data_IF_901456349972
#
_entry.id   IF_901456349972
#
_cell.length_a   1.000
_cell.length_b   1.000
_cell.length_c   1.000
_cell.angle_alpha   90.00
_cell.angle_beta   90.00
_cell.angle_gamma   90.00
#
_symmetry.space_group_name_H-M   'P 1'
#
loop_
_entity.id
_entity.type
_entity.pdbx_description
1 polymer ?
#
# COMPACT_ATOMS: atom_id res chain seq x y z
N UNK A 1 -4.99 -15.14 -1.04
CA UNK A 1 -3.59 -15.05 -1.52
C UNK A 1 -3.22 -15.86 -2.42
N UNK A 2 -3.12 -17.21 -2.11
CA UNK A 2 -3.08 -18.60 -3.14
C UNK A 2 -2.90 -17.76 -4.66
N UNK A 3 -4.65 -17.76 -5.16
CA UNK A 3 -4.83 -17.30 -6.43
C UNK A 3 -4.15 -16.36 -6.80
N UNK A 4 -3.91 -15.32 -6.04
CA UNK A 4 -2.85 -13.95 -6.41
C UNK A 4 -1.48 -14.82 -7.03
N UNK A 5 -0.91 -15.45 -6.25
CA UNK A 5 0.32 -15.50 -6.21
C UNK A 5 0.27 -16.75 -7.14
N UNK A 6 -0.38 -17.50 -7.66
CA UNK A 6 -0.71 -18.47 -8.92
C UNK A 6 -1.06 -17.94 -9.93
N UNK A 7 -1.16 -16.38 -10.15
CA UNK A 7 -1.44 -15.92 -11.39
C UNK A 7 0.25 -15.16 -11.44
N UNK A 8 0.74 -15.11 -11.04
CA UNK A 8 2.23 -14.39 -10.84
C UNK A 8 2.93 -15.37 -10.07
N UNK A 9 3.47 -17.17 -11.11
CA UNK A 9 4.45 -17.73 -10.47
C UNK A 9 5.81 -17.30 -10.30
N UNK A 10 6.46 -16.30 -11.32
CA UNK A 10 7.66 -15.61 -11.94
C UNK A 10 7.66 -14.83 -10.45
N UNK A 11 6.89 -14.62 -9.60
CA UNK A 11 7.32 -13.38 -8.53
C UNK A 11 7.36 -13.82 -7.00
N UNK A 12 6.16 -14.64 -6.99
CA UNK A 12 5.88 -15.33 -5.52
C UNK A 12 5.48 -16.84 -5.39
N UNK A 13 5.94 -17.84 -4.44
CA UNK A 13 5.31 -18.98 -4.49
C UNK A 13 4.05 -18.73 -3.84
N UNK A 14 3.11 -20.57 -4.17
CA UNK A 14 1.98 -20.57 -3.64
C UNK A 14 1.49 -19.95 -2.55
N UNK A 15 2.20 -20.14 -1.37
CA UNK A 15 1.87 -19.93 0.06
C UNK A 15 2.73 -18.85 0.43
N UNK A 16 3.83 -17.54 -0.05
CA UNK A 16 3.86 -16.55 0.28
C UNK A 16 2.73 -15.53 0.70
N UNK A 17 2.87 -15.10 1.89
CA UNK A 17 1.71 -14.27 2.33
C UNK A 17 2.28 -13.03 1.61
N UNK A 18 0.72 -11.91 1.44
CA UNK A 18 1.11 -10.77 0.49
C UNK A 18 -0.30 -9.83 1.38
N UNK A 19 -0.53 -8.58 0.15
CA UNK A 19 -1.12 -8.15 0.40
C UNK A 19 -2.81 -8.14 1.07
N UNK A 20 -3.11 -9.58 0.91
CA UNK A 20 -4.19 -10.15 1.41
C UNK A 20 -4.50 -10.33 2.55
N UNK A 21 -3.09 -11.21 3.08
CA UNK A 21 -2.95 -11.72 4.13
C UNK A 21 -2.70 -10.51 5.01
N UNK A 22 -2.20 -9.18 4.64
CA UNK A 22 -2.12 -8.34 5.23
C UNK A 22 -3.82 -7.50 5.72
N UNK A 23 -4.56 -7.53 4.76
CA UNK A 23 -5.66 -7.21 5.42
C UNK A 23 -6.56 -8.29 6.03
N UNK A 24 -6.52 -9.05 5.76
CA UNK A 24 -6.96 -10.73 6.70
C UNK A 24 -6.14 -9.92 8.26
N UNK A 25 -4.88 -9.69 8.61
CA UNK A 25 -4.35 -9.30 9.75
C UNK A 25 -5.04 -8.12 10.02
N UNK A 26 -4.85 -6.89 9.18
CA UNK A 26 -5.29 -5.53 9.49
C UNK A 26 -6.88 -5.92 10.46
N UNK A 27 -7.68 -6.86 9.29
CA UNK A 27 -9.09 -6.87 10.55
C UNK A 27 -9.11 -7.49 11.51
N UNK A 28 -8.30 -9.10 11.50
CA UNK A 28 -8.36 -9.34 13.02
C UNK A 28 -7.59 -8.07 13.70
N UNK A 29 -6.43 -7.42 13.51
CA UNK A 29 -5.93 -6.77 14.57
C UNK A 29 -6.39 -5.35 14.55
N UNK A 30 -7.34 -5.33 14.17
CA UNK A 30 -8.39 -4.04 14.18
C UNK A 30 -8.68 -3.45 15.20
N UNK A 31 -9.54 -4.04 15.98
CA UNK A 31 -9.13 -3.82 17.76
C UNK A 31 -8.50 -2.79 18.59
N UNK A 32 -7.02 -3.47 18.61
CA UNK A 32 -5.79 -2.70 18.52
C UNK A 32 -5.74 -1.48 18.66
N UNK A 33 -5.54 -1.21 16.94
CA UNK A 33 -5.23 -0.46 16.53
C UNK A 33 -6.40 0.29 16.51
N UNK A 34 -7.80 0.71 15.79
CA UNK A 34 -8.72 1.67 16.09
C UNK A 34 -9.27 1.82 17.23
N UNK A 35 -8.82 1.17 18.74
CA UNK A 35 -8.88 1.43 19.71
C UNK A 35 -8.57 3.20 20.36
N UNK A 36 -7.21 3.55 19.99
CA UNK A 36 -7.21 5.06 20.27
C UNK A 36 -7.68 5.77 19.39
N UNK A 37 -8.04 5.35 17.93
CA UNK A 37 -8.56 6.83 17.27
C UNK A 37 -10.28 6.67 17.87
N UNK A 38 -10.85 5.45 18.27
CA UNK A 38 -12.07 5.97 18.57
C UNK A 38 -12.50 6.69 19.84
N UNK A 39 -11.25 6.56 20.75
CA UNK A 39 -11.30 7.37 22.48
C UNK A 39 -10.77 8.72 21.57
N UNK A 40 -10.60 9.40 20.78
CA UNK A 40 -9.51 10.24 19.71
C UNK A 40 -8.32 10.97 20.75
N UNK A 41 -7.58 9.93 21.23
CA UNK A 41 -6.47 9.65 21.30
C UNK A 41 -5.56 9.88 20.50
N UNK A 42 -5.42 11.02 20.43
CA UNK A 42 -3.94 11.74 19.53
C UNK A 42 -2.62 11.37 19.60
N UNK A 43 -2.62 11.39 21.03
CA UNK A 43 -1.50 11.10 22.07
C UNK A 43 -0.39 9.77 21.30
N UNK A 44 -1.49 9.15 21.67
CA UNK A 44 -1.35 7.23 21.30
C UNK A 44 -1.01 6.75 20.11
N UNK A 45 -1.66 7.53 19.28
CA UNK A 45 -1.31 7.12 17.48
C UNK A 45 -0.08 7.94 17.53
N UNK A 46 0.44 9.11 18.02
CA UNK A 46 1.26 9.56 17.67
C UNK A 46 2.45 8.79 17.89
N UNK A 47 2.56 8.35 19.40
CA UNK A 47 3.61 7.72 20.12
C UNK A 47 3.62 6.56 19.50
N UNK A 48 2.71 5.84 18.72
CA UNK A 48 2.68 3.97 18.36
C UNK A 48 3.15 4.32 16.58
N UNK A 49 2.83 5.61 15.92
CA UNK A 49 3.44 6.35 14.92
C UNK A 49 5.14 5.65 14.80
N UNK A 50 5.67 6.96 15.88
CA UNK A 50 6.74 7.41 16.35
C UNK A 50 7.83 5.68 16.61
N UNK A 51 7.14 4.59 17.18
CA UNK A 51 7.40 4.09 17.85
C UNK A 51 7.91 2.99 16.57
N UNK A 52 6.91 2.55 15.19
CA UNK A 52 7.30 2.09 14.16
C UNK A 52 8.06 2.81 13.46
N UNK A 53 8.57 4.61 12.98
CA UNK A 53 9.48 4.84 12.93
C UNK A 53 11.39 5.06 13.51
N UNK A 54 10.85 4.73 14.77
CA UNK A 54 11.85 4.57 15.27
C UNK A 54 12.49 3.25 15.77
N UNK A 55 11.70 2.16 15.66
CA UNK A 55 12.10 0.96 15.31
C UNK A 55 12.92 0.27 13.77
N UNK A 56 12.22 1.34 13.22
CA UNK A 56 12.67 1.27 11.64
C UNK A 56 14.55 1.98 11.28
N UNK A 57 14.30 2.61 11.99
CA UNK A 57 15.84 3.31 12.22
C UNK A 57 16.56 3.01 13.01
N UNK A 58 16.32 2.37 14.35
CA UNK A 58 17.15 2.06 14.93
C UNK A 58 17.80 0.32 14.96
N UNK A 59 17.01 -0.08 14.26
CA UNK A 59 16.28 -1.85 14.36
C UNK A 59 15.88 -2.47 12.82
N UNK A 60 16.68 -1.73 11.55
CA UNK A 60 16.34 -2.19 10.27
C UNK A 60 16.17 -3.36 9.66
N UNK A 61 16.93 -4.35 10.72
CA UNK A 61 17.22 -5.63 10.48
C UNK A 61 15.81 -6.37 10.78
N UNK A 62 15.32 -5.95 11.77
CA UNK A 62 13.87 -6.95 11.94
C UNK A 62 13.19 -6.91 11.38
N UNK A 63 13.32 -6.47 10.07
CA UNK A 63 12.26 -6.51 8.44
C UNK A 63 13.11 -7.22 7.71
N UNK A 64 14.44 -8.27 8.12
CA UNK A 64 15.39 -9.23 7.22
C UNK A 64 15.68 -8.36 5.66
N UNK A 65 16.29 -9.33 5.26
CA UNK A 65 17.55 -9.38 4.02
C UNK A 65 16.56 -8.29 2.67
N UNK A 66 16.84 -7.56 2.25
CA UNK A 66 16.14 -7.06 0.51
C UNK A 66 16.12 -7.64 -0.76
N UNK A 67 17.08 -9.16 -0.31
CA UNK A 67 16.62 -9.94 -1.29
C UNK A 67 15.49 -10.67 -1.12
N UNK A 68 14.89 -10.76 -2.77
CA UNK A 68 13.66 -10.99 -3.46
C UNK A 68 13.02 -12.38 -2.78
N UNK A 69 14.06 -13.50 -2.98
CA UNK A 69 13.77 -14.57 -2.41
C UNK A 69 13.47 -14.88 -0.97
N UNK A 70 14.64 -14.47 -0.42
CA UNK A 70 14.20 -14.41 0.92
C UNK A 70 13.21 -14.13 1.76
N UNK A 71 11.90 -13.10 0.99
CA UNK A 71 10.81 -12.88 0.97
C UNK A 71 9.74 -13.21 0.97
N UNK A 72 9.81 -14.11 -0.36
CA UNK A 72 8.58 -14.89 -1.20
C UNK A 72 9.06 -15.99 -0.45
N UNK A 73 9.90 -16.49 -0.32
CA UNK A 73 9.65 -18.50 -0.19
C UNK A 73 9.66 -18.50 1.45
N UNK A 74 8.43 -19.54 1.46
CA UNK A 74 7.88 -20.35 2.80
C UNK A 74 8.49 -21.54 2.66
N UNK A 75 9.29 -21.91 3.68
CA UNK A 75 9.55 -23.54 3.63
C UNK A 75 9.18 -23.80 4.77
N UNK A 76 8.42 -23.27 6.35
CA UNK A 76 7.72 -23.43 7.34
C UNK A 76 6.37 -22.40 7.73
N UNK A 77 5.64 -22.72 8.56
CA UNK A 77 4.93 -22.05 8.87
C UNK A 77 5.83 -20.91 9.87
N UNK A 78 6.68 -21.05 10.48
CA UNK A 78 7.64 -20.14 11.01
C UNK A 78 7.86 -18.88 10.12
N UNK A 79 8.20 -19.54 9.22
CA UNK A 79 8.75 -18.36 7.66
C UNK A 79 7.65 -17.69 7.47
N UNK A 80 6.34 -18.41 7.36
CA UNK A 80 5.10 -17.54 7.02
C UNK A 80 4.91 -16.96 7.53
N UNK A 81 5.10 -17.08 9.12
CA UNK A 81 4.07 -16.14 10.41
C UNK A 81 5.09 -14.66 10.49
N UNK A 82 6.43 -15.05 10.26
CA UNK A 82 7.35 -14.11 10.21
C UNK A 82 7.10 -13.23 9.04
N UNK A 83 7.35 -13.82 7.66
CA UNK A 83 6.37 -12.98 6.30
C UNK A 83 5.36 -12.12 6.57
N UNK A 84 4.09 -12.85 7.12
CA UNK A 84 2.84 -12.57 7.56
C UNK A 84 3.18 -11.10 8.66
N UNK A 85 3.93 -11.03 9.49
CA UNK A 85 4.38 -10.13 10.43
C UNK A 85 4.88 -8.85 10.28
N UNK A 86 6.50 -9.15 9.67
CA UNK A 86 7.89 -8.61 9.14
C UNK A 86 8.18 -8.25 8.36
N UNK A 87 8.56 -9.95 7.63
CA UNK A 87 9.75 -9.73 6.45
C UNK A 87 9.38 -10.25 5.61
N UNK A 88 8.32 -10.50 4.99
CA UNK A 88 7.87 -10.36 3.71
C UNK A 88 7.62 -9.16 2.92
N UNK A 89 6.44 -9.46 1.83
CA UNK A 89 6.46 -8.69 1.09
C UNK A 89 5.41 -7.50 1.29
N UNK A 90 4.13 -7.72 2.10
CA UNK A 90 2.93 -6.87 2.88
C UNK A 90 3.16 -7.44 4.01
N UNK A 91 4.56 -7.18 5.22
CA UNK A 91 4.10 -7.90 6.62
C UNK A 91 3.20 -6.56 7.37
N UNK A 92 2.39 -7.03 8.35
CA UNK A 92 1.87 -6.47 9.67
C UNK A 92 2.69 -4.96 9.56
N UNK A 93 3.92 -5.24 10.24
CA UNK A 93 4.90 -4.41 10.71
C UNK A 93 5.32 -3.98 9.19
N UNK A 94 5.74 -2.86 8.62
CA UNK A 94 4.89 -1.48 9.25
C UNK A 94 4.25 -0.92 8.48
N UNK A 95 3.45 -1.94 7.34
CA UNK A 95 1.83 -1.23 7.03
C UNK A 95 0.83 -1.06 7.66
N UNK A 96 0.61 -1.26 8.96
CA UNK A 96 -0.11 -0.96 9.80
C UNK A 96 -0.47 0.58 9.93
N UNK A 97 0.82 1.36 9.85
CA UNK A 97 0.63 2.53 9.56
C UNK A 97 -0.18 3.07 8.63
N UNK A 98 -0.15 2.93 7.50
CA UNK A 98 -1.00 3.26 6.10
C UNK A 98 -2.34 3.18 6.66
N UNK A 99 -2.97 1.88 7.55
CA UNK A 99 -4.15 1.68 8.27
C UNK A 99 -4.74 2.54 9.07
N UNK A 100 -3.92 2.79 9.52
CA UNK A 100 -3.97 3.66 10.90
C UNK A 100 -4.17 5.19 10.45
N UNK A 101 -4.04 5.57 9.43
CA UNK A 101 -3.22 6.67 8.42
C UNK A 101 -4.67 7.19 7.96
N UNK A 102 -5.08 6.05 7.04
CA UNK A 102 -6.44 6.03 6.37
C UNK A 102 -7.58 6.25 7.40
N UNK A 103 -7.27 5.10 8.56
CA UNK A 103 -8.79 5.53 9.50
C UNK A 103 -8.53 6.89 10.12
N UNK A 104 -7.67 7.06 10.36
CA UNK A 104 -7.89 8.82 10.92
C UNK A 104 -8.04 10.26 10.30
N UNK A 105 -8.08 9.61 8.87
CA UNK A 105 -8.15 10.54 7.62
C UNK A 105 -10.15 10.87 7.63
N UNK A 106 -10.00 8.99 7.42
CA UNK A 106 -11.65 8.52 7.16
C UNK A 106 -12.54 9.11 8.98
N UNK A 107 -12.49 9.25 9.74
CA UNK A 107 -12.61 10.08 11.28
C UNK A 107 -12.68 11.03 11.26
N UNK A 108 -11.65 12.03 10.85
CA UNK A 108 -11.55 13.24 10.85
C UNK A 108 -11.57 14.12 9.45
N UNK A 109 -12.36 13.49 8.55
CA UNK A 109 -12.95 13.60 7.32
C UNK A 109 -14.79 14.53 7.68
N UNK A 110 -14.53 15.21 8.59
CA UNK A 110 -16.29 15.71 9.03
C UNK A 110 -16.81 16.25 7.87
N UNK A 111 -18.11 16.45 7.52
CA UNK A 111 -19.27 17.23 7.11
C UNK A 111 -18.84 18.07 5.89
N UNK A 112 -17.62 18.45 5.75
CA UNK A 112 -17.10 19.10 4.57
C UNK A 112 -15.99 18.42 4.52
N UNK A 113 -15.94 16.95 3.93
CA UNK A 113 -14.48 16.24 3.55
C UNK A 113 -13.28 17.00 3.22
N UNK A 114 -12.53 17.71 4.21
CA UNK A 114 -11.14 18.06 3.74
C UNK A 114 -10.03 17.56 4.91
N UNK A 115 -8.84 17.27 4.73
CA UNK A 115 -8.21 16.79 5.02
C UNK A 115 -7.91 17.78 6.11
N UNK A 116 -7.45 17.82 7.29
CA UNK A 116 -7.02 18.63 8.68
C UNK A 116 -6.06 19.39 8.62
N UNK A 117 -6.56 20.83 8.46
CA UNK A 117 -5.65 21.93 8.37
C UNK A 117 -4.76 22.33 9.61
N UNK A 118 -4.84 22.24 10.61
CA UNK A 118 -4.04 22.39 11.94
C UNK A 118 -2.39 23.00 11.49
N UNK A 119 -2.07 23.57 12.17
CA UNK A 119 -0.27 24.01 12.21
C UNK A 119 0.47 22.62 12.05
N UNK A 120 0.17 21.73 13.21
CA UNK A 120 0.97 20.50 13.65
C UNK A 120 0.90 20.05 11.92
N UNK A 121 0.06 20.02 11.33
CA UNK A 121 -0.14 19.26 10.61
C UNK A 121 0.72 19.19 9.03
N UNK A 122 0.35 20.53 9.26
CA UNK A 122 0.76 21.81 7.84
C UNK A 122 2.84 21.19 7.57
N UNK A 123 2.80 21.50 9.23
CA UNK A 123 4.58 21.52 9.87
C UNK A 123 4.89 20.04 9.54
N UNK A 124 4.17 19.21 9.46
CA UNK A 124 4.53 18.01 9.30
C UNK A 124 4.46 17.78 7.62
N UNK A 125 3.49 18.12 6.80
CA UNK A 125 3.50 17.90 5.48
C UNK A 125 4.57 18.48 4.81
N UNK A 126 5.20 20.22 5.46
CA UNK A 126 6.28 20.51 5.04
C UNK A 126 7.78 19.95 5.40
N UNK A 127 7.47 19.20 6.59
CA UNK A 127 8.87 18.66 6.59
C UNK A 127 8.95 17.32 5.61
N UNK A 128 7.82 16.44 5.79
CA UNK A 128 7.66 15.46 5.11
C UNK A 128 8.67 15.55 3.36
N UNK A 129 7.82 16.63 3.18
CA UNK A 129 7.86 17.46 1.57
C UNK A 129 9.60 17.79 1.57
N UNK A 130 10.04 18.27 2.59
CA UNK A 130 11.46 18.45 2.41
C UNK A 130 12.65 17.37 2.99
N UNK A 131 11.97 16.58 3.41
CA UNK A 131 12.92 15.02 3.50
C UNK A 131 13.17 14.58 2.49
N UNK A 132 11.94 14.38 1.87
CA UNK A 132 11.70 13.66 0.28
C UNK A 132 11.92 14.42 -0.51
N UNK A 133 12.26 15.60 -1.15
CA UNK A 133 13.25 16.65 -1.91
C UNK A 133 15.00 16.42 -1.37
N UNK A 134 15.04 16.16 -0.30
CA UNK A 134 16.19 15.79 0.58
C UNK A 134 16.99 14.72 -0.26
N UNK A 135 16.17 13.30 0.02
CA UNK A 135 16.34 11.80 -0.55
C UNK A 135 16.61 12.01 -2.23
N UNK A 136 15.56 13.09 -2.98
CA UNK A 136 15.51 12.41 -4.30
C UNK A 136 16.98 13.59 -4.75
N UNK A 137 17.54 14.67 -4.04
CA UNK A 137 18.98 15.28 -3.84
C UNK A 137 19.92 14.82 -3.61
N UNK A 138 19.82 13.73 -2.86
CA UNK A 138 21.01 12.82 -2.39
C UNK A 138 20.99 12.11 -3.32
N UNK A 139 19.76 11.16 -3.84
CA UNK A 139 20.26 10.04 -5.13
C UNK A 139 20.93 10.96 -6.16
N UNK A 140 19.87 12.47 -6.83
CA UNK A 140 21.10 12.56 -8.04
C UNK A 140 22.22 12.90 -7.72
N UNK A 141 22.38 13.24 -6.36
CA UNK A 141 24.36 13.57 -6.38
C UNK A 141 25.11 12.30 -6.24
N UNK A 142 24.60 11.06 -6.00
CA UNK A 142 25.57 10.20 -5.55
C UNK A 142 25.41 9.18 -6.60
N UNK A 143 24.48 9.25 -7.98
CA UNK A 143 24.32 8.32 -9.22
C UNK A 143 23.28 6.96 -8.14
N UNK A 144 22.35 7.33 -7.25
CA UNK A 144 21.72 5.77 -6.75
C UNK A 144 20.23 5.81 -7.12
N UNK A 145 19.62 5.00 -7.28
CA UNK A 145 18.28 4.53 -7.41
C UNK A 145 17.58 5.72 -6.56
N UNK A 146 16.19 6.67 -6.64
CA UNK A 146 15.71 7.30 -6.03
C UNK A 146 14.80 6.28 -5.08
N UNK A 147 14.14 5.37 -6.07
CA UNK A 147 13.22 4.80 -5.48
C UNK A 147 13.59 3.39 -6.36
N UNK A 148 13.40 2.09 -5.57
CA UNK A 148 13.57 0.55 -6.08
C UNK A 148 12.26 -0.13 -4.63
N UNK A 149 11.71 -1.25 -5.44
CA UNK A 149 10.94 -2.17 -4.85
C UNK A 149 12.23 -2.80 -3.75
N UNK A 150 13.17 -3.44 -4.20
CA UNK A 150 14.43 -3.82 -3.31
C UNK A 150 15.95 -3.60 -3.19
N UNK A 151 16.85 -3.82 -2.81
CA UNK A 151 17.84 -3.51 -3.23
C UNK A 151 18.58 -2.51 -2.60
N UNK A 152 19.46 -1.40 -3.45
CA UNK A 152 20.62 -0.37 -2.75
C UNK A 152 19.64 0.59 -3.84
N UNK A 153 18.41 1.06 -2.93
CA UNK A 153 17.96 2.43 -3.50
C UNK A 153 17.55 3.82 -2.00
N UNK A 154 17.19 4.24 -2.64
CA UNK A 154 17.25 6.09 -0.98
C UNK A 154 15.86 5.30 -0.47
N UNK A 155 14.93 5.28 -1.47
CA UNK A 155 13.63 4.57 -1.24
C UNK A 155 13.49 3.31 -1.60
N UNK A 156 13.41 2.45 -0.46
CA UNK A 156 13.26 1.10 -0.38
C UNK A 156 11.36 0.50 -0.12
N UNK A 157 10.90 -0.01 -0.90
CA UNK A 157 9.82 -0.53 -0.46
C UNK A 157 9.71 -1.99 0.37
N UNK A 158 10.63 -2.99 -0.16
CA UNK A 158 11.04 -4.42 0.76
C UNK A 158 12.69 -4.80 1.48
N UNK A 159 12.77 -4.12 2.20
CA UNK A 159 12.02 -3.95 3.11
C UNK A 159 11.72 -2.23 3.11
N UNK A 160 10.56 -2.16 3.69
CA UNK A 160 9.84 0.04 4.12
C UNK A 160 11.13 0.21 4.97
N UNK A 161 11.62 1.31 4.40
CA UNK A 161 12.56 2.36 4.84
C UNK A 161 11.75 3.16 5.24
N UNK A 162 12.42 4.59 5.77
CA UNK A 162 11.95 5.57 6.79
C UNK A 162 11.94 6.68 5.20
N UNK A 163 12.90 7.06 4.31
CA UNK A 163 12.42 7.59 3.38
C UNK A 163 11.01 7.36 2.54
N UNK A 164 11.53 6.09 2.18
CA UNK A 164 9.92 5.12 1.73
C UNK A 164 8.88 5.77 2.61
N UNK A 165 8.29 5.40 3.44
CA UNK A 165 7.37 5.95 3.94
C UNK A 165 6.86 6.84 4.28
N UNK A 166 7.78 8.02 4.76
CA UNK A 166 7.41 9.70 4.66
C UNK A 166 7.37 9.92 3.07
N UNK A 167 7.71 9.35 2.16
CA UNK A 167 7.77 10.13 0.77
C UNK A 167 6.25 8.81 0.58
N UNK A 168 5.72 7.92 0.82
CA UNK A 168 4.50 7.61 0.49
C UNK A 168 3.30 8.08 0.85
N UNK A 169 3.55 8.51 2.72
CA UNK A 169 2.43 9.42 3.09
C UNK A 169 2.35 10.75 2.68
N UNK A 170 3.41 11.34 2.56
CA UNK A 170 3.03 12.50 1.88
C UNK A 170 2.25 12.20 0.77
N UNK A 171 2.77 11.80 -0.58
CA UNK A 171 1.71 11.22 -1.68
C UNK A 171 0.64 11.21 -1.50
N UNK A 172 0.30 10.08 -0.96
CA UNK A 172 -0.71 10.35 -0.37
C UNK A 172 -1.87 10.96 0.23
N UNK A 173 -1.34 11.64 0.82
CA UNK A 173 -1.97 13.14 1.88
C UNK A 173 -1.75 14.42 0.60
N UNK A 174 -0.69 14.40 -0.42
CA UNK A 174 -1.32 15.18 -1.36
C UNK A 174 -2.48 14.99 -2.17
N UNK A 175 -2.21 13.36 -2.83
CA UNK A 175 -3.15 13.23 -3.25
C UNK A 175 -4.49 13.08 -3.30
N UNK A 176 -4.90 12.91 -1.43
CA UNK A 176 -6.09 13.41 -1.09
C UNK A 176 -6.74 14.52 -1.29
N UNK A 177 -5.53 15.62 -0.87
CA UNK A 177 -5.74 16.93 -1.02
C UNK A 177 -5.90 17.31 -1.78
N UNK A 178 -5.98 16.98 -3.12
CA UNK A 178 -5.92 17.29 -4.34
C UNK A 178 -7.28 16.91 -4.95
N UNK A 179 -7.56 15.32 -4.70
CA UNK A 179 -9.07 15.41 -4.98
C UNK A 179 -10.16 15.56 -4.80
N UNK A 180 -10.00 15.49 -2.92
CA UNK A 180 -10.92 16.42 -2.38
C UNK A 180 -11.54 18.03 -2.85
N UNK A 181 -10.86 18.30 -3.58
CA UNK A 181 -11.29 19.74 -4.56
C UNK A 181 -12.08 19.30 -5.91
N UNK A 182 -12.35 18.06 -5.92
CA UNK A 182 -12.93 17.90 -6.90
C UNK A 182 -14.15 16.80 -6.80
N UNK A 183 -15.31 17.11 -7.48
CA UNK A 183 -16.76 16.20 -7.06
C UNK A 183 -16.35 14.87 -7.93
N UNK A 184 -15.49 13.89 -7.77
CA UNK A 184 -15.71 12.68 -8.60
C UNK A 184 -15.98 11.33 -8.09
N UNK A 185 -17.72 11.54 -8.26
CA UNK A 185 -18.75 11.18 -7.97
C UNK A 185 -18.65 10.02 -8.38
N UNK A 186 -18.49 9.88 -9.91
CA UNK A 186 -17.84 8.67 -11.03
C UNK A 186 -16.87 7.40 -10.18
N UNK A 187 -15.98 7.96 -9.37
CA UNK A 187 -14.66 7.21 -8.78
C UNK A 187 -15.28 6.93 -7.67
N UNK A 188 -17.16 6.94 -7.22
CA UNK A 188 -16.97 6.02 -5.84
C UNK A 188 -17.91 4.77 -6.00
N UNK A 189 -17.88 4.51 -7.56
CA UNK A 189 -18.19 3.27 -7.98
C UNK A 189 -17.09 2.27 -7.89
N UNK A 190 -16.45 3.01 -8.63
CA UNK A 190 -14.68 1.94 -8.37
C UNK A 190 -14.27 1.34 -6.80
N UNK A 191 -14.94 2.54 -6.21
CA UNK A 191 -13.94 2.35 -4.46
C UNK A 191 -14.31 1.15 -3.93
N UNK A 192 -16.45 1.78 -4.53
CA UNK A 192 -17.16 0.55 -3.85
C UNK A 192 -16.59 -1.26 -4.18
N UNK A 193 -16.20 -1.16 -4.88
CA UNK A 193 -15.47 -2.58 -6.03
C UNK A 193 -14.20 -2.79 -5.84
N UNK A 194 -13.06 -1.92 -4.84
CA UNK A 194 -11.91 -2.61 -4.82
C UNK A 194 -11.21 -2.95 -4.95
N UNK A 195 -11.63 -3.94 -4.25
CA UNK A 195 -11.33 -5.98 -3.46
C UNK A 195 -11.24 -6.25 -4.68
N UNK A 196 -12.82 -6.30 -5.56
CA UNK A 196 -12.46 -7.15 -6.73
C UNK A 196 -11.52 -6.64 -7.75
N UNK A 197 -12.08 -5.22 -8.20
CA UNK A 197 -10.56 -4.72 -9.31
C UNK A 197 -9.28 -5.10 -8.27
N UNK A 198 -9.02 -5.03 -7.10
CA UNK A 198 -7.69 -5.77 -6.98
C UNK A 198 -7.41 -7.27 -7.32
N UNK A 199 -8.20 -8.13 -6.99
CA UNK A 199 -8.05 -9.54 -7.59
C UNK A 199 -8.23 -9.54 -9.04
N UNK A 200 -8.68 -8.91 -9.62
CA UNK A 200 -8.89 -9.01 -11.18
C UNK A 200 -7.60 -8.28 -11.22
N UNK A 201 -6.83 -7.11 -10.85
CA UNK A 201 -5.96 -6.68 -11.60
C UNK A 201 -4.54 -7.12 -11.89
N UNK A 202 -4.51 -8.66 -11.17
CA UNK A 202 -2.88 -9.22 -11.21
C UNK A 202 -3.22 -9.99 -12.60
N UNK A 203 -4.44 -10.40 -12.97
CA UNK A 203 -4.48 -11.28 -14.00
C UNK A 203 -3.46 -10.90 -15.39
N UNK A 204 -4.25 -9.64 -15.57
CA UNK A 204 -3.29 -9.27 -16.80
C UNK A 204 -2.08 -8.69 -16.95
N UNK A 205 -1.66 -8.45 -15.65
CA UNK A 205 -0.24 -8.04 -15.34
C UNK A 205 0.53 -9.18 -15.25
N UNK A 206 -0.01 -10.48 -14.93
CA UNK A 206 0.84 -11.29 -14.83
C UNK A 206 0.81 -12.16 -15.95
N UNK A 207 0.12 -11.81 -17.22
CA UNK A 207 0.15 -11.88 -18.57
C UNK A 207 1.06 -11.42 -19.69
N UNK A 208 1.00 -9.84 -19.09
CA UNK A 208 2.10 -8.80 -19.83
C UNK A 208 3.30 -8.83 -19.18
N UNK A 209 4.05 -9.97 -18.11
CA UNK A 209 4.97 -9.82 -18.05
C UNK A 209 5.79 -10.50 -19.30
N UNK A 210 5.06 -11.77 -19.76
CA UNK A 210 6.14 -12.20 -20.83
C UNK A 210 6.01 -11.41 -22.29
N UNK A 211 5.23 -10.26 -22.33
CA UNK A 211 5.69 -8.86 -23.53
C UNK A 211 6.39 -8.08 -22.89
N UNK A 212 6.28 -7.54 -21.62
CA UNK A 212 7.09 -6.76 -21.21
C UNK A 212 9.10 -7.14 -21.16
N UNK A 213 8.71 -8.70 -20.87
CA UNK A 213 10.33 -9.25 -20.97
C UNK A 213 11.22 -9.59 -22.17
N UNK A 214 9.67 -9.91 -23.23
CA UNK A 214 10.22 -10.12 -24.76
C UNK A 214 10.63 -8.44 -25.82
N UNK A 215 10.11 -7.02 -24.80
CA UNK A 215 10.53 -5.84 -25.39
C UNK A 215 10.94 -5.24 -25.17
N UNK A 216 11.92 -5.82 -23.46
CA UNK A 216 12.31 -5.08 -22.95
C UNK A 216 12.30 -3.40 -22.28
N UNK A 217 11.04 -3.47 -21.74
CA UNK A 217 10.83 -1.61 -21.50
C UNK A 217 11.28 -0.85 -20.79
N UNK A 218 11.77 0.54 -21.43
CA UNK A 218 12.51 0.96 -20.72
C UNK A 218 11.15 1.47 -19.69
N UNK A 219 12.00 2.52 -18.37
CA UNK A 219 10.92 2.98 -17.71
C UNK A 219 9.96 3.72 -17.98
N UNK A 220 10.48 4.84 -18.95
CA UNK A 220 9.14 5.29 -19.61
C UNK A 220 8.00 4.79 -19.79
N UNK A 221 8.39 3.80 -20.67
CA UNK A 221 7.50 2.76 -21.32
C UNK A 221 6.67 2.14 -20.65
N UNK A 222 7.41 1.43 -19.70
CA UNK A 222 6.60 0.69 -18.16
C UNK A 222 5.67 1.77 -17.36
N UNK A 223 6.55 2.82 -16.96
CA UNK A 223 5.30 3.62 -16.60
C UNK A 223 4.35 4.38 -17.07
N UNK A 224 3.80 4.68 -18.71
CA UNK A 224 3.27 5.11 -19.61
C UNK A 224 1.94 3.78 -19.36
N UNK A 225 2.26 2.20 -19.42
CA UNK A 225 2.07 1.37 -19.58
C UNK A 225 1.08 1.19 -17.78
N UNK A 226 1.29 1.37 -17.63
CA UNK A 226 0.68 0.96 -15.77
C UNK A 226 -0.26 2.19 -15.84
N UNK A 227 0.48 3.21 -15.96
CA UNK A 227 -0.73 4.38 -16.13
C UNK A 227 -1.69 4.56 -16.23
N UNK A 228 -1.56 3.79 -17.95
CA UNK A 228 -3.13 3.70 -18.82
C UNK A 228 -3.82 2.67 -18.06
N UNK A 229 -2.80 1.56 -17.72
CA UNK A 229 -3.55 0.29 -17.32
C UNK A 229 -4.16 1.22 -16.09
N UNK A 230 -4.19 1.38 -15.40
CA UNK A 230 -4.86 1.89 -14.15
C UNK A 230 -6.20 2.81 -14.05
N UNK A 231 -5.18 3.68 -15.33
CA UNK A 231 -6.65 4.19 -16.06
C UNK A 231 -7.94 3.30 -16.37
N UNK A 232 -7.73 2.39 -16.83
CA UNK A 232 -8.64 1.29 -17.90
C UNK A 232 -10.03 0.94 -16.73
N UNK A 233 -9.08 1.06 -15.16
CA UNK A 233 -10.02 0.56 -13.88
C UNK A 233 -11.11 1.04 -13.78
N UNK A 234 -11.49 2.35 -13.80
CA UNK A 234 -12.08 3.28 -13.88
C UNK A 234 -13.38 2.92 -14.85
N UNK A 235 -13.44 3.02 -16.27
CA UNK A 235 -14.43 2.74 -17.24
C UNK A 235 -14.82 0.83 -17.00
N UNK A 236 -14.22 0.38 -16.65
CA UNK A 236 -13.85 -0.87 -16.62
C UNK A 236 -15.18 -1.98 -15.50
N UNK A 237 -14.39 -0.72 -13.78
CA UNK A 237 -15.68 -0.52 -12.79
C UNK A 237 -17.30 -0.12 -13.48
N UNK A 238 -17.61 0.52 -14.12
CA UNK A 238 -19.08 1.14 -14.35
C UNK A 238 -19.78 0.08 -15.83
N UNK A 239 -18.58 -0.53 -16.57
CA UNK A 239 -19.23 -1.70 -17.34
C UNK A 239 -19.21 -3.06 -16.50
N UNK A 240 -18.67 -3.01 -15.48
CA UNK A 240 -18.56 -4.15 -14.84
C UNK A 240 -20.27 -4.20 -13.71
N UNK A 241 -20.22 -2.69 -13.51
CA UNK A 241 -21.93 -2.73 -12.73
C UNK A 241 -23.17 -2.83 -13.67
N UNK A 242 -22.79 -2.20 -15.23
CA UNK A 242 -24.20 -2.57 -15.57
C UNK A 242 -24.11 -4.20 -16.22
N UNK A 243 -23.24 -4.60 -16.52
CA UNK A 243 -22.65 -6.32 -17.01
C UNK A 243 -22.88 -7.30 -15.77
N UNK A 244 -22.42 -7.28 -15.07
CA UNK A 244 -22.55 -8.54 -13.44
C UNK A 244 -22.55 -7.55 -12.44
N UNK A 245 -23.36 -7.01 -12.17
CA UNK A 245 -23.63 -6.44 -10.81
C UNK A 245 -23.49 -7.21 -9.28
N UNK A 246 -23.48 -8.71 -9.49
CA UNK A 246 -23.50 -9.41 -8.58
C UNK A 246 -22.59 -10.28 -8.43
N UNK A 247 -21.74 -10.00 -9.60
CA UNK A 247 -20.19 -10.86 -9.32
C UNK A 247 -19.12 -9.85 -9.27
N UNK A 248 -19.08 -9.89 -7.65
CA UNK A 248 -17.99 -9.12 -6.69
C UNK A 248 -17.44 -9.87 -5.53
N UNK A 249 -16.69 -9.55 -5.48
CA UNK A 249 -16.00 -9.90 -4.06
C UNK A 249 -16.58 -9.15 -2.85
N UNK A 250 -16.57 -7.91 -2.80
CA UNK A 250 -17.13 -7.32 -1.68
C UNK A 250 -19.21 -7.90 -1.40
N UNK A 251 -19.58 -8.88 -2.36
CA UNK A 251 -20.97 -9.11 -1.90
C UNK A 251 -20.43 -10.48 -1.34
N UNK A 252 -19.59 -11.15 -1.68
CA UNK A 252 -18.89 -12.47 -1.21
C UNK A 252 -18.88 -12.47 0.68
N UNK A 253 -17.93 -10.96 0.61
CA UNK A 253 -17.34 -10.84 2.08
C UNK A 253 -18.84 -10.47 2.76
N UNK A 254 -19.64 -9.35 2.28
CA UNK A 254 -20.96 -8.67 2.98
C UNK A 254 -21.75 -10.10 3.09
N UNK A 255 -21.76 -11.42 2.54
CA UNK A 255 -22.75 -12.27 2.96
C UNK A 255 -22.04 -13.31 4.00
N UNK A 256 -20.76 -13.56 4.36
CA UNK A 256 -20.18 -14.40 5.26
C UNK A 256 -19.92 -13.25 6.65
N UNK A 257 -20.03 -12.22 6.62
CA UNK A 257 -20.02 -11.44 7.74
C UNK A 257 -21.63 -11.25 8.65
N UNK A 258 -23.07 -11.99 7.51
CA UNK A 258 -23.94 -11.50 8.13
C UNK A 258 -24.36 -12.60 9.14
N UNK A 259 -23.86 -13.72 9.35
CA UNK A 259 -23.94 -15.02 10.43
C UNK A 259 -23.02 -14.44 11.02
#
# INVERSE_FOLDING_TARGET
>A
QTGVNASSPHLFDLWTPGVLTLFGLLTITQPLWLHPLRRRNHQTLMAFSSAVFFLIAFSPSIQGSSDWDTRVQVTDAMQWTSHALVTGTYPLFPWVLFAVFGAWIAKNGGEKSLFPQTVTTKAALVGAFLCTLATLIYSATYDLEWASPTGDATLTFFPANIPFLTAALLGVTLLWMLIERFSVSSLTLLGRRSLTVYLVHFIPIGLFYSVDEAQSFTFAQSMIVVLAYTCVWWPAAHAWDRLAPRMNVEQLFRAMSKD
#
